data_IF_201754932632
#
_entry.id   IF_201754932632
#
_cell.length_a   1.000
_cell.length_b   1.000
_cell.length_c   1.000
_cell.angle_alpha   90.00
_cell.angle_beta   90.00
_cell.angle_gamma   90.00
#
_symmetry.space_group_name_H-M   'P 1'
#
loop_
_entity.id
_entity.type
_entity.pdbx_description
1 polymer ?
#
# COMPACT_ATOMS: atom_id res chain seq x y z
N UNK A 1 9.48 -17.13 -12.84
CA UNK A 1 8.68 -15.80 -12.06
C UNK A 1 9.96 -15.11 -12.04
N UNK A 2 11.27 -15.27 -12.21
CA UNK A 2 12.59 -14.19 -12.73
C UNK A 2 12.07 -13.07 -13.73
N UNK A 3 11.64 -13.53 -14.38
CA UNK A 3 11.71 -12.73 -15.52
C UNK A 3 10.44 -11.54 -15.25
N UNK A 4 10.03 -10.90 -14.29
CA UNK A 4 9.88 -9.91 -13.87
C UNK A 4 10.70 -9.43 -12.97
N UNK A 5 11.27 -9.59 -12.20
CA UNK A 5 12.55 -8.95 -11.13
C UNK A 5 13.63 -8.47 -12.05
N UNK A 6 13.45 -6.83 -11.74
CA UNK A 6 14.85 -5.97 -12.56
C UNK A 6 16.02 -5.80 -11.76
N UNK A 7 16.02 -6.60 -10.47
CA UNK A 7 17.09 -6.24 -9.59
C UNK A 7 16.73 -5.31 -8.62
N UNK A 8 15.52 -4.30 -8.93
CA UNK A 8 15.16 -3.10 -7.86
C UNK A 8 13.72 -3.12 -7.79
N UNK A 9 12.76 -3.66 -8.94
CA UNK A 9 11.54 -3.80 -8.58
C UNK A 9 11.12 -4.72 -9.14
N UNK A 10 9.82 -5.61 -8.99
CA UNK A 10 8.95 -6.22 -9.60
C UNK A 10 8.00 -5.77 -10.88
N UNK A 11 7.73 -5.76 -12.25
CA UNK A 11 7.49 -5.00 -13.25
C UNK A 11 6.50 -6.06 -13.60
N UNK A 12 5.18 -5.34 -14.34
CA UNK A 12 4.08 -5.89 -14.91
C UNK A 12 4.54 -6.14 -16.51
N UNK A 13 5.25 -5.51 -17.06
CA UNK A 13 5.54 -6.06 -18.79
C UNK A 13 6.92 -4.79 -18.33
N UNK A 14 7.71 -5.42 -19.84
CA UNK A 14 8.50 -4.32 -20.16
C UNK A 14 8.27 -2.88 -20.66
N UNK A 15 7.37 -2.93 -21.29
CA UNK A 15 6.57 -1.72 -21.14
C UNK A 15 6.31 -0.87 -20.34
N UNK A 16 5.56 -1.58 -18.66
CA UNK A 16 4.56 -1.24 -17.86
C UNK A 16 5.79 -1.12 -16.92
N UNK A 17 6.83 -0.63 -16.48
CA UNK A 17 7.51 -1.04 -15.68
C UNK A 17 7.57 -0.73 -14.35
N UNK A 18 6.61 0.37 -14.05
CA UNK A 18 5.88 1.11 -12.87
C UNK A 18 4.98 0.58 -12.82
N UNK A 19 3.55 -0.30 -13.01
CA UNK A 19 2.42 -0.51 -13.02
C UNK A 19 1.82 -1.01 -11.39
N UNK A 20 0.84 -0.60 -11.18
CA UNK A 20 0.38 -0.84 -9.77
C UNK A 20 -0.36 -2.27 -9.30
N UNK A 21 -1.04 -2.73 -10.51
CA UNK A 21 -0.96 -3.87 -11.17
C UNK A 21 -0.42 -5.47 -10.35
N UNK A 22 1.15 -4.32 -10.05
CA UNK A 22 1.87 -5.92 -8.87
C UNK A 22 1.43 -5.88 -7.61
N UNK A 23 1.54 -4.66 -6.86
CA UNK A 23 1.16 -4.83 -5.73
C UNK A 23 -0.70 -5.54 -5.72
N UNK A 24 -1.17 -6.01 -6.30
CA UNK A 24 -2.75 -6.78 -6.60
C UNK A 24 -1.83 -7.66 -6.61
N UNK A 25 -1.05 -8.04 -7.22
CA UNK A 25 -0.55 -9.49 -7.97
C UNK A 25 -0.28 -10.19 -6.04
N UNK A 26 0.93 -8.87 -5.66
CA UNK A 26 1.48 -9.55 -4.46
C UNK A 26 0.08 -9.96 -3.22
N UNK A 27 -1.19 -8.77 -2.94
CA UNK A 27 -1.69 -9.27 -2.56
C UNK A 27 -3.03 -10.00 -2.62
N UNK A 28 -3.16 -10.08 -3.78
CA UNK A 28 -4.35 -11.41 -4.09
C UNK A 28 -4.01 -12.66 -4.23
N UNK A 29 -2.47 -12.93 -5.05
CA UNK A 29 -2.47 -14.02 -5.24
C UNK A 29 -0.94 -14.34 -4.95
N UNK A 30 -0.44 -14.14 -4.26
CA UNK A 30 0.96 -14.06 -3.26
C UNK A 30 2.25 -14.80 -4.42
N UNK A 31 2.15 -13.93 -4.86
CA UNK A 31 3.29 -14.27 -6.22
C UNK A 31 4.43 -14.51 -5.72
N UNK A 32 5.15 -13.63 -4.69
CA UNK A 32 6.21 -13.55 -3.46
C UNK A 32 5.65 -13.42 -2.31
N UNK A 33 6.38 -14.09 -1.19
CA UNK A 33 6.01 -13.93 0.24
C UNK A 33 6.21 -12.43 0.76
N UNK A 34 5.01 -11.83 1.35
CA UNK A 34 4.44 -10.57 1.68
C UNK A 34 6.04 -10.12 2.69
N UNK A 35 6.23 -10.61 3.26
CA UNK A 35 8.01 -9.94 3.94
C UNK A 35 9.19 -10.39 3.09
N UNK A 36 8.68 -10.76 1.74
CA UNK A 36 10.16 -11.09 0.92
C UNK A 36 10.57 -9.34 0.21
N UNK A 37 12.10 -9.10 0.42
CA UNK A 37 12.68 -8.06 -0.19
C UNK A 37 12.32 -6.90 -1.91
N UNK A 38 11.68 -7.64 -2.47
CA UNK A 38 11.02 -7.36 -3.87
C UNK A 38 9.72 -6.76 -3.47
N UNK A 39 9.01 -6.97 -2.72
CA UNK A 39 8.05 -6.90 -2.46
C UNK A 39 8.15 -5.61 -1.84
N UNK A 40 8.81 -5.17 -0.41
CA UNK A 40 8.63 -3.59 0.28
C UNK A 40 9.82 -2.91 -0.98
N UNK A 41 10.76 -3.44 -2.06
CA UNK A 41 11.25 -2.30 -3.17
C UNK A 41 10.04 -2.12 -4.11
N UNK A 42 9.53 -3.04 -4.45
CA UNK A 42 8.53 -2.38 -5.36
C UNK A 42 7.79 -1.44 -4.90
N UNK A 43 7.42 -1.91 -3.69
CA UNK A 43 5.82 -0.73 -3.10
C UNK A 43 6.93 0.72 -3.18
N UNK A 44 7.92 0.79 -2.18
CA UNK A 44 8.76 2.03 -2.38
C UNK A 44 8.76 2.75 -3.13
N UNK A 45 9.26 1.95 -4.74
CA UNK A 45 9.80 2.58 -6.06
C UNK A 45 8.12 3.08 -6.54
N UNK A 46 7.19 2.71 -6.47
CA UNK A 46 5.85 2.97 -6.69
C UNK A 46 5.34 3.98 -6.10
N UNK A 47 5.36 3.95 -4.90
CA UNK A 47 4.91 4.98 -3.65
C UNK A 47 5.72 6.55 -4.40
N UNK A 48 6.83 6.37 -4.18
CA UNK A 48 7.57 7.27 -4.35
C UNK A 48 7.29 7.96 -5.98
N UNK A 49 7.16 7.17 -6.68
CA UNK A 49 6.71 7.59 -8.10
C UNK A 49 5.04 8.47 -8.61
N UNK A 50 4.32 7.94 -7.33
CA UNK A 50 3.30 8.22 -7.58
C UNK A 50 3.23 9.32 -6.84
N UNK A 51 4.00 9.86 -5.84
CA UNK A 51 4.15 10.83 -4.90
C UNK A 51 4.26 12.43 -5.62
N UNK A 52 5.37 11.92 -6.75
CA UNK A 52 5.70 12.99 -7.94
C UNK A 52 5.13 12.94 -8.61
N UNK A 53 3.97 11.90 -9.42
CA UNK A 53 3.42 12.40 -10.24
C UNK A 53 1.83 12.92 -10.09
N UNK A 54 1.84 12.94 -8.96
CA UNK A 54 -0.10 13.47 -8.56
C UNK A 54 0.77 15.12 -7.55
N UNK A 55 0.50 16.00 -8.12
CA UNK A 55 -0.10 17.32 -7.28
C UNK A 55 -0.98 17.44 -5.93
N UNK A 56 -1.68 16.37 -6.02
CA UNK A 56 -2.23 16.46 -5.09
C UNK A 56 -1.58 15.35 -3.64
N UNK A 57 -1.29 14.48 -4.12
CA UNK A 57 -0.04 13.92 -3.45
C UNK A 57 1.43 14.91 -2.75
N UNK A 58 1.46 15.47 -3.74
CA UNK A 58 3.04 16.37 -3.77
C UNK A 58 2.32 17.38 -2.70
N UNK A 59 1.38 17.76 -2.70
CA UNK A 59 0.90 19.00 -1.51
C UNK A 59 0.69 18.49 -0.32
N UNK A 60 -0.43 17.69 0.09
CA UNK A 60 -0.46 16.61 1.21
C UNK A 60 0.83 16.17 1.64
N UNK A 61 2.11 15.85 1.27
CA UNK A 61 3.05 15.44 1.80
C UNK A 61 3.92 17.00 2.11
N UNK A 62 3.87 17.75 1.53
CA UNK A 62 4.25 19.52 2.09
C UNK A 62 3.41 19.80 3.41
N UNK A 63 2.41 19.13 3.83
CA UNK A 63 1.02 20.00 4.64
C UNK A 63 1.67 18.59 5.86
N UNK A 64 2.06 17.54 6.04
CA UNK A 64 2.61 16.58 6.65
C UNK A 64 1.41 15.35 6.80
N UNK A 65 0.87 15.53 5.55
CA UNK A 65 -0.29 14.82 5.73
C UNK A 65 0.09 13.24 4.97
N UNK A 66 -0.10 12.18 6.09
CA UNK A 66 0.94 11.03 5.54
C UNK A 66 0.19 9.94 4.30
N UNK A 67 0.95 9.12 4.07
CA UNK A 67 0.31 8.37 2.75
C UNK A 67 0.46 8.61 1.83
N UNK A 68 -0.10 7.78 0.59
CA UNK A 68 0.39 8.46 -0.50
C UNK A 68 -0.97 7.29 -1.26
N UNK A 69 -1.61 8.86 -2.72
CA UNK A 69 -2.75 7.93 -3.44
C UNK A 69 -2.06 7.33 -4.98
N UNK A 70 -2.81 6.37 -5.16
CA UNK A 70 -1.92 5.54 -6.24
C UNK A 70 -2.29 5.58 -7.30
N UNK A 71 -2.18 5.70 -8.17
CA UNK A 71 -2.56 5.36 -9.85
C UNK A 71 -2.26 3.93 -10.39
N UNK A 72 -2.75 3.81 -11.89
CA UNK A 72 -2.13 2.85 -12.46
C UNK A 72 -1.00 2.44 -13.10
N UNK A 73 -0.52 3.50 -13.39
CA UNK A 73 1.32 3.74 -13.93
C UNK A 73 1.21 5.15 -14.50
N UNK A 74 2.27 5.48 -14.20
CA UNK A 74 3.09 6.97 -14.56
C UNK A 74 2.96 7.19 -15.79
N UNK A 75 1.94 8.52 -16.52
CA UNK A 75 1.63 8.99 -17.62
C UNK A 75 0.59 8.23 -18.09
N UNK A 76 -0.22 7.53 -17.16
CA UNK A 76 -1.88 7.17 -17.75
C UNK A 76 -2.49 8.17 -17.47
N UNK A 77 -3.05 8.21 -18.70
CA UNK A 77 -4.12 9.43 -19.86
C UNK A 77 -5.59 8.95 -19.85
N UNK A 78 -5.83 7.43 -19.03
CA UNK A 78 -7.32 6.78 -18.91
C UNK A 78 -8.13 8.01 -18.15
N UNK A 79 -8.99 8.58 -18.69
CA UNK A 79 -9.99 9.47 -17.75
C UNK A 79 -9.14 10.37 -16.89
N UNK A 80 -8.88 10.90 -17.56
CA UNK A 80 -7.77 12.11 -16.80
C UNK A 80 -6.11 11.55 -15.93
N UNK A 81 -6.01 10.50 -16.23
CA UNK A 81 -4.65 9.47 -15.51
C UNK A 81 -4.80 10.00 -13.74
N UNK A 82 -5.90 9.57 -13.54
CA UNK A 82 -6.09 9.89 -11.84
C UNK A 82 -5.53 8.90 -11.07
N UNK A 83 -5.26 9.49 -9.71
CA UNK A 83 -5.30 8.56 -8.59
C UNK A 83 -6.92 7.28 -8.39
N UNK A 84 -7.01 6.34 -8.40
CA UNK A 84 -7.66 5.39 -8.23
C UNK A 84 -7.82 4.44 -6.47
N UNK A 85 -9.00 4.68 -6.27
CA UNK A 85 -9.22 4.20 -4.76
C UNK A 85 -8.72 3.06 -4.52
N UNK A 86 -9.44 1.97 -5.33
CA UNK A 86 -9.64 0.53 -5.54
C UNK A 86 -7.68 0.27 -5.19
N UNK A 87 -6.92 0.80 -6.30
CA UNK A 87 -5.09 0.84 -5.90
C UNK A 87 -4.68 1.23 -4.89
N UNK A 88 -4.98 2.00 -4.43
CA UNK A 88 -4.70 2.92 -3.05
C UNK A 88 -5.11 1.79 -1.96
N UNK A 89 -6.88 1.60 -1.68
CA UNK A 89 -7.01 0.36 -0.51
C UNK A 89 -5.82 -0.74 -0.65
N UNK A 90 -5.62 -1.15 -2.17
CA UNK A 90 -4.65 -2.16 -2.26
C UNK A 90 -3.83 -2.27 -1.68
N UNK A 91 -2.68 -1.05 -1.79
CA UNK A 91 -1.57 -0.65 -1.17
C UNK A 91 -1.69 -0.80 0.63
N UNK A 92 -2.75 -0.52 1.05
CA UNK A 92 -3.27 -0.31 2.90
C UNK A 92 -2.91 -1.43 2.92
N UNK A 93 -3.67 -2.89 2.29
CA UNK A 93 -3.84 -3.97 2.51
C UNK A 93 -2.69 -4.63 2.12
N UNK A 94 -2.26 -4.59 1.61
CA UNK A 94 -0.64 -4.69 1.11
C UNK A 94 0.22 -5.07 2.88
N UNK A 95 0.47 -3.59 3.07
CA UNK A 95 1.21 -3.42 4.67
C UNK A 95 0.38 -4.11 5.55
N UNK A 96 -0.67 -4.25 5.87
CA UNK A 96 -1.29 -5.08 6.83
C UNK A 96 -1.36 -6.48 6.74
N UNK A 97 -1.12 -6.88 5.35
CA UNK A 97 -0.54 -8.40 5.27
C UNK A 97 0.88 -8.67 5.57
N UNK A 98 1.38 -7.20 5.39
CA UNK A 98 2.96 -7.50 5.15
C UNK A 98 2.99 -7.99 7.22
N UNK A 99 2.32 -7.33 7.85
CA UNK A 99 2.36 -7.13 9.07
C UNK A 99 1.92 -8.68 9.63
N UNK A 100 0.93 -9.19 9.22
CA UNK A 100 0.62 -10.44 9.61
C UNK A 100 0.88 -11.59 9.26
N UNK A 101 2.15 -11.05 8.16
CA UNK A 101 2.98 -12.29 7.48
C UNK A 101 4.01 -12.10 8.71
N UNK A 102 4.83 -11.04 8.85
CA UNK A 102 6.26 -11.17 9.23
C UNK A 102 5.57 -11.30 11.06
N UNK A 103 4.54 -11.64 11.93
CA UNK A 103 3.76 -12.18 13.07
C UNK A 103 3.78 -13.79 13.32
N UNK A 104 3.69 -14.03 11.83
CA UNK A 104 3.50 -15.38 11.34
C UNK A 104 4.57 -16.13 10.80
N UNK A 105 5.62 -15.91 9.79
CA UNK A 105 6.50 -16.65 8.96
C UNK A 105 7.28 -15.56 9.33
N UNK A 106 7.77 -14.89 9.95
CA UNK A 106 8.95 -13.62 9.88
C UNK A 106 9.72 -13.40 9.04
N UNK A 107 11.12 -13.19 8.80
CA UNK A 107 11.47 -13.14 7.32
C UNK A 107 12.91 -14.20 6.99
N UNK A 108 12.43 -14.55 5.85
CA UNK A 108 13.18 -15.68 5.41
C UNK A 108 14.65 -15.06 5.35
N UNK A 109 15.40 -13.84 4.96
CA UNK A 109 16.45 -13.40 5.17
C UNK A 109 16.39 -11.84 6.03
N UNK A 110 17.55 -11.55 5.71
CA UNK A 110 18.15 -9.80 6.94
C UNK A 110 17.82 -9.44 5.73
N UNK A 111 17.96 -9.36 4.42
CA UNK A 111 17.67 -8.14 3.23
C UNK A 111 16.04 -8.40 3.27
N UNK A 112 15.37 -8.78 3.30
CA UNK A 112 14.07 -8.85 3.55
C UNK A 112 13.40 -7.81 4.50
N UNK A 113 13.99 -8.31 5.85
CA UNK A 113 13.81 -7.11 6.90
C UNK A 113 14.36 -5.88 6.53
N UNK A 114 15.81 -5.63 6.36
CA UNK A 114 16.26 -4.62 5.89
C UNK A 114 15.31 -3.65 4.83
N UNK A 115 15.24 -4.50 3.66
CA UNK A 115 14.18 -3.25 2.81
C UNK A 115 12.83 -2.78 3.23
N UNK A 116 12.13 -3.76 4.37
CA UNK A 116 11.02 -3.14 4.77
C UNK A 116 11.05 -2.22 5.72
N UNK A 117 12.21 -2.57 6.76
CA UNK A 117 12.81 -1.62 7.76
C UNK A 117 13.20 -0.28 7.04
N UNK A 118 13.74 -0.40 5.39
CA UNK A 118 13.86 1.10 4.86
C UNK A 118 12.76 1.18 4.02
N UNK A 119 11.60 0.53 3.93
CA UNK A 119 10.42 1.56 3.13
C UNK A 119 9.63 1.80 4.46
N UNK A 120 9.59 1.62 5.45
CA UNK A 120 8.88 1.38 6.90
C UNK A 120 9.47 2.89 7.71
N UNK A 121 10.52 3.03 7.26
CA UNK A 121 11.49 4.07 8.17
C UNK A 121 11.91 4.00 9.48
N UNK A 122 12.37 2.53 10.05
CA UNK A 122 12.23 2.30 11.31
C UNK A 122 13.77 1.45 11.08
N UNK A 123 14.49 1.19 12.34
CA UNK A 123 15.72 0.87 12.53
C UNK A 123 15.51 -0.94 12.06
N UNK A 124 16.85 -1.22 11.16
CA UNK A 124 16.93 -2.72 10.20
C UNK A 124 17.15 -3.72 11.83
N UNK A 125 17.03 -3.57 12.99
CA UNK A 125 17.31 -4.61 13.91
C UNK A 125 15.76 -4.22 14.77
N UNK A 126 14.84 -3.64 14.31
CA UNK A 126 13.03 -4.04 14.90
C UNK A 126 12.93 -5.11 15.20
N UNK A 127 12.27 -5.52 15.92
CA UNK A 127 11.73 -6.70 16.40
C UNK A 127 10.43 -7.07 15.59
N UNK A 128 10.32 -8.10 15.35
CA UNK A 128 8.67 -8.23 14.48
C UNK A 128 7.44 -7.64 14.80
N UNK A 129 7.06 -7.51 16.37
CA UNK A 129 6.34 -6.66 17.03
C UNK A 129 6.46 -5.35 16.77
N UNK A 130 7.23 -4.88 16.70
CA UNK A 130 7.54 -3.03 16.38
C UNK A 130 8.06 -3.07 14.59
N UNK A 131 8.17 -3.99 13.55
CA UNK A 131 7.96 -4.25 12.35
C UNK A 131 6.37 -4.11 12.05
N UNK A 132 5.65 -5.10 12.38
CA UNK A 132 4.07 -5.28 12.46
C UNK A 132 3.46 -4.08 13.16
N UNK A 133 3.60 -3.29 13.84
CA UNK A 133 3.30 -2.43 14.21
C UNK A 133 3.79 -1.10 13.06
N UNK A 134 4.89 -0.90 12.52
CA UNK A 134 4.72 -0.13 11.76
C UNK A 134 4.21 0.06 10.76
N UNK A 135 3.91 -1.40 10.30
CA UNK A 135 3.67 -1.78 9.06
C UNK A 135 1.89 -1.34 8.68
N UNK A 136 1.48 -1.86 10.11
CA UNK A 136 -0.22 -1.48 10.31
C UNK A 136 0.03 0.37 9.97
N UNK A 137 0.98 1.05 10.71
CA UNK A 137 0.53 2.07 11.09
C UNK A 137 0.56 2.96 9.37
N UNK A 138 1.66 2.16 8.73
CA UNK A 138 1.50 2.44 7.42
C UNK A 138 0.35 2.69 6.55
N UNK A 139 -0.17 1.53 6.69
CA UNK A 139 -1.19 0.91 6.16
C UNK A 139 -2.38 1.95 6.73
N UNK A 140 -2.42 2.20 8.04
CA UNK A 140 -3.69 3.46 7.92
C UNK A 140 -3.41 4.57 7.71
N UNK A 141 -2.04 5.09 7.22
CA UNK A 141 -1.43 6.21 6.79
C UNK A 141 -2.24 6.49 5.35
N UNK A 142 -2.22 5.19 4.90
CA UNK A 142 -2.81 5.11 2.75
C UNK A 142 -4.09 5.24 3.10
N UNK A 143 -4.99 4.75 4.20
CA UNK A 143 -6.37 4.74 4.20
C UNK A 143 -6.85 6.31 4.88
N UNK A 144 -6.02 6.73 5.77
CA UNK A 144 -6.23 8.24 6.50
C UNK A 144 -6.12 8.81 4.93
N UNK A 145 -5.27 9.14 4.06
CA UNK A 145 -4.73 9.33 2.50
C UNK A 145 -5.98 9.18 1.96
N UNK A 146 -6.59 8.23 1.84
CA UNK A 146 -7.53 7.90 1.05
C UNK A 146 -8.89 8.43 1.64
N UNK A 147 -9.48 8.06 3.06
CA UNK A 147 -10.44 8.50 3.75
C UNK A 147 -10.38 10.24 3.51
N UNK A 148 -9.36 11.03 4.01
CA UNK A 148 -9.21 12.48 3.47
C UNK A 148 -10.36 13.53 2.09
N UNK A 149 -10.63 12.28 0.86
CA UNK A 149 -10.88 12.59 -0.43
C UNK A 149 -12.50 12.63 -0.27
N UNK A 150 -12.80 11.09 0.13
CA UNK A 150 -14.46 10.34 0.30
C UNK A 150 -14.81 10.79 1.37
N UNK A 151 -14.72 11.32 2.52
CA UNK A 151 -15.25 11.36 3.75
C UNK A 151 -16.89 12.47 3.27
N UNK A 152 -16.30 13.34 2.49
CA UNK A 152 -17.44 15.16 2.75
C UNK A 152 -18.30 14.19 1.39
N UNK A 153 -18.24 13.27 0.45
CA UNK A 153 -19.49 12.63 -0.72
C UNK A 153 -20.32 11.68 0.71
N UNK A 154 -20.68 11.79 1.37
CA UNK A 154 -21.52 10.79 1.93
C UNK A 154 -21.18 9.32 2.23
N UNK A 155 -20.16 9.16 2.03
CA UNK A 155 -20.03 7.47 2.04
C UNK A 155 -19.72 7.06 0.52
N UNK A 156 -20.29 7.99 -0.35
CA UNK A 156 -20.19 7.68 -1.54
C UNK A 156 -18.55 7.06 -2.02
N UNK A 157 -18.32 6.35 -3.01
CA UNK A 157 -16.83 5.94 -3.30
C UNK A 157 -16.85 5.73 -4.88
N UNK A 158 -16.44 6.47 -5.49
CA UNK A 158 -16.09 6.19 -7.38
C UNK A 158 -15.00 5.49 -7.54
N UNK A 159 -14.64 5.93 -8.71
CA UNK A 159 -13.73 4.36 -9.66
C UNK A 159 -12.00 5.76 -8.96
N UNK A 160 -12.11 6.92 -8.95
CA UNK A 160 -11.25 8.08 -9.15
C UNK A 160 -10.92 8.70 -8.20
N UNK A 161 -9.99 9.74 -7.86
CA UNK A 161 -9.80 10.97 -7.26
C UNK A 161 -8.84 12.02 -8.22
N UNK A 162 -9.63 13.04 -8.45
CA UNK A 162 -9.08 14.16 -9.09
C UNK A 162 -7.28 14.70 -9.14
N UNK A 163 -6.33 14.20 -9.91
CA UNK A 163 -5.12 14.29 -9.61
C UNK A 163 -5.10 16.09 -9.16
N UNK A 164 -5.48 16.80 -9.50
CA UNK A 164 -5.54 18.03 -9.06
C UNK A 164 -6.17 18.59 -8.08
N UNK A 165 -7.77 18.27 -8.36
CA UNK A 165 -8.39 18.67 -7.56
C UNK A 165 -9.01 18.21 -5.90
N UNK A 166 -8.52 16.74 -6.07
CA UNK A 166 -8.97 15.80 -4.82
C UNK A 166 -10.55 15.60 -5.36
N UNK A 167 -11.50 15.83 -5.89
CA UNK A 167 -12.69 15.31 -6.13
C UNK A 167 -12.82 14.24 -6.39
N UNK A 168 -13.81 13.42 -6.25
CA UNK A 168 -14.27 12.16 -6.89
C UNK A 168 -14.64 11.91 -8.30
N UNK A 169 -14.23 11.74 -9.03
CA UNK A 169 -14.28 11.26 -10.34
C UNK A 169 -14.41 9.96 -11.43
N UNK A 170 -14.75 10.33 -12.46
CA UNK A 170 -15.27 8.94 -13.16
C UNK A 170 -16.51 7.71 -12.86
N UNK A 171 -16.59 6.57 -12.30
CA UNK A 171 -17.40 6.08 -12.31
C UNK A 171 -17.91 5.90 -10.84
N UNK A 172 -19.57 6.36 -10.64
CA UNK A 172 -19.33 6.82 -9.12
C UNK A 172 -20.12 5.23 -8.57
N UNK A 173 -20.31 5.19 -7.37
CA UNK A 173 -20.39 3.70 -6.27
C UNK A 173 -19.54 2.81 -7.01
N UNK A 174 -18.25 2.70 -7.53
CA UNK A 174 -17.92 1.65 -8.04
C UNK A 174 -17.71 0.41 -7.34
N UNK A 175 -18.85 -0.97 -7.41
CA UNK A 175 -18.18 -1.73 -6.71
C UNK A 175 -17.12 -2.17 -6.22
N UNK A 176 -16.16 -2.52 -7.32
CA UNK A 176 -14.41 -2.38 -6.88
C UNK A 176 -13.95 -1.78 -6.02
N UNK A 177 -14.03 -0.40 -5.86
CA UNK A 177 -13.68 0.19 -5.23
C UNK A 177 -13.66 0.30 -3.86
N UNK A 178 -15.38 -0.41 -3.55
CA UNK A 178 -15.81 -1.11 -2.20
C UNK A 178 -14.92 -2.24 -1.69
N UNK A 179 -14.73 -2.96 -2.50
CA UNK A 179 -14.83 -4.46 -2.56
C UNK A 179 -13.33 -4.14 -1.76
N UNK A 180 -12.18 -3.53 -2.39
CA UNK A 180 -10.73 -3.60 -2.00
C UNK A 180 -10.79 -2.90 -0.73
N UNK A 181 -11.75 -1.69 -0.60
CA UNK A 181 -11.58 -1.06 0.59
C UNK A 181 -11.77 -1.83 1.94
N UNK A 182 -12.85 -2.61 2.12
CA UNK A 182 -13.42 -3.43 2.78
C UNK A 182 -12.57 -4.69 2.82
N UNK A 183 -12.31 -4.97 2.37
CA UNK A 183 -10.69 -6.07 2.21
C UNK A 183 -9.74 -5.52 2.90
N UNK A 184 -9.33 -3.94 2.80
CA UNK A 184 -8.45 -3.62 3.42
C UNK A 184 -8.66 -3.37 4.80
N UNK A 185 -9.99 -2.85 5.45
CA UNK A 185 -10.06 -3.19 6.25
C UNK A 185 -10.45 -4.04 7.01
N UNK A 186 -10.57 -5.09 6.69
CA UNK A 186 -10.93 -6.45 7.79
C UNK A 186 -9.32 -6.89 7.56
N UNK A 187 -8.52 -7.14 6.51
CA UNK A 187 -7.09 -7.20 6.74
C UNK A 187 -6.65 -6.45 8.11
N UNK A 188 -7.01 -5.17 8.14
CA UNK A 188 -6.69 -4.20 9.62
C UNK A 188 -6.86 -4.87 10.86
N UNK A 189 -8.25 -5.02 10.52
CA UNK A 189 -8.14 -5.65 12.28
C UNK A 189 -7.68 -7.08 12.42
N UNK A 190 -8.09 -7.97 11.46
CA UNK A 190 -6.87 -9.10 11.79
C UNK A 190 -5.85 -8.98 12.23
N UNK A 191 -4.80 -7.73 11.33
CA UNK A 191 -3.31 -7.51 11.81
C UNK A 191 -3.21 -7.09 13.53
N UNK A 192 -3.89 -6.43 13.69
CA UNK A 192 -4.21 -5.48 14.86
C UNK A 192 -4.10 -6.43 15.76
N UNK A 193 -5.58 -7.22 15.65
CA UNK A 193 -5.77 -8.35 16.62
C UNK A 193 -4.28 -9.31 17.24
N UNK A 194 -3.61 -9.76 15.55
CA UNK A 194 -2.49 -10.59 15.81
C UNK A 194 -1.36 -9.50 16.59
N UNK A 195 -1.30 -8.30 16.71
CA UNK A 195 -0.20 -7.53 17.04
C UNK A 195 -0.84 -7.70 18.59
N UNK A 196 -1.91 -7.62 18.85
CA UNK A 196 -2.65 -7.47 20.48
C UNK A 196 -2.39 -8.65 21.05
N UNK A 197 -2.20 -10.03 20.24
CA UNK A 197 -1.83 -10.96 21.00
C UNK A 197 -0.65 -11.31 21.41
N UNK A 198 0.13 -10.67 20.49
CA UNK A 198 1.53 -11.03 20.62
C UNK A 198 2.17 -10.49 21.85
N UNK A 199 1.74 -9.22 22.15
CA UNK A 199 2.21 -8.35 22.73
C UNK A 199 1.57 -8.98 24.50
N UNK A 200 0.70 -9.65 24.37
CA UNK A 200 -0.61 -10.15 25.45
C UNK A 200 0.64 -11.25 26.09
N UNK A 201 1.05 -12.19 25.22
CA UNK A 201 2.06 -13.24 25.67
C UNK A 201 3.61 -12.76 25.93
N UNK A 202 3.85 -11.83 25.84
CA UNK A 202 4.82 -10.91 26.25
C UNK A 202 5.53 -10.68 27.73
N UNK A 203 4.20 -10.62 28.29
CA UNK A 203 3.86 -10.18 29.42
C UNK A 203 3.98 -10.96 30.65
N UNK A 204 3.53 -12.39 30.65
CA UNK A 204 3.29 -13.73 31.39
C UNK A 204 4.90 -13.71 30.88
#
# INVERSE_FOLDING_TARGET
MNSHWTGALVIESDNRQKDSAVIHAFSSFNVYPLTDDKVAKTIKTLALTFCSEYQINQQDTKNGEPGVLMGRYPGDSYAGGNPWQLLTAVLAKTFYQGASSALTLGFEAQEDQHAWADLLSIPKDSSTIEFAEAALSAGDAVMSRLYKYVKNDGGHIAEQIGRNSGSQTSAKDLTWSYANILSAMQQRQKSFEMIQMKKGFKQE
#
